data_IF_095933601437
#
_entry.id   IF_095933601437
#
_cell.length_a   1.000
_cell.length_b   1.000
_cell.length_c   1.000
_cell.angle_alpha   90.00
_cell.angle_beta   90.00
_cell.angle_gamma   90.00
#
_symmetry.space_group_name_H-M   'P 1'
#
loop_
_entity.id
_entity.type
_entity.pdbx_description
1 polymer ?
#
# COMPACT_ATOMS: atom_id res chain seq x y z
N UNK A 1 11.91 47.00 20.07
CA UNK A 1 12.06 46.32 18.64
C UNK A 1 11.59 44.75 19.60
N UNK A 2 10.63 43.97 18.62
CA UNK A 2 9.40 43.32 19.63
C UNK A 2 9.96 41.79 18.18
N UNK A 3 10.24 40.93 18.83
CA UNK A 3 10.83 40.09 18.35
C UNK A 3 9.70 39.29 17.61
N UNK A 4 9.76 38.98 16.77
CA UNK A 4 8.36 38.28 16.04
C UNK A 4 8.76 36.49 16.16
N UNK A 5 8.12 36.11 16.92
CA UNK A 5 8.06 34.83 17.09
C UNK A 5 7.22 34.42 15.60
N UNK A 6 7.95 33.67 14.98
CA UNK A 6 7.71 32.48 14.45
C UNK A 6 7.41 31.31 14.79
N UNK A 7 5.80 31.16 14.33
CA UNK A 7 5.33 29.92 14.87
C UNK A 7 6.18 28.74 13.60
N UNK A 8 6.93 28.10 15.10
CA UNK A 8 7.33 26.97 14.85
C UNK A 8 6.31 25.91 14.30
N UNK A 9 6.65 25.60 12.84
CA UNK A 9 5.69 24.76 12.70
C UNK A 9 6.47 23.46 13.01
N UNK A 10 5.60 22.70 14.46
CA UNK A 10 5.89 21.43 14.84
C UNK A 10 5.39 20.71 13.77
N UNK A 11 6.15 20.37 13.05
CA UNK A 11 6.27 19.20 11.85
C UNK A 11 6.25 17.97 12.85
N UNK A 12 5.22 17.58 13.05
CA UNK A 12 4.92 16.68 13.49
C UNK A 12 4.28 15.57 12.99
N UNK A 13 4.09 15.79 11.16
CA UNK A 13 3.61 14.90 10.69
C UNK A 13 4.65 14.13 9.78
N UNK A 14 5.07 12.87 10.57
CA UNK A 14 6.09 12.20 9.63
C UNK A 14 5.46 11.39 8.16
N UNK A 15 6.19 11.08 7.01
CA UNK A 15 5.72 10.91 5.84
C UNK A 15 4.31 10.00 5.92
N UNK A 16 3.44 10.34 5.16
CA UNK A 16 2.45 9.91 4.85
C UNK A 16 2.28 8.50 4.14
N UNK A 17 2.27 7.03 5.43
CA UNK A 17 2.69 6.04 5.21
C UNK A 17 1.27 5.40 4.55
N UNK A 18 1.29 4.29 3.37
CA UNK A 18 0.50 3.52 3.07
C UNK A 18 0.89 2.01 3.61
N UNK A 19 0.53 1.08 4.57
CA UNK A 19 1.18 -0.31 4.31
C UNK A 19 -0.40 -1.02 3.22
N UNK A 20 0.23 -1.89 2.17
CA UNK A 20 -0.90 -3.12 1.77
C UNK A 20 -0.47 -4.18 1.79
N UNK A 21 -1.25 -4.94 2.35
CA UNK A 21 -1.08 -6.53 2.61
C UNK A 21 -1.58 -7.29 1.99
N UNK A 22 -1.05 -8.30 0.97
CA UNK A 22 -1.56 -8.98 -0.04
C UNK A 22 -1.44 -10.32 0.09
N UNK A 23 -2.47 -11.26 0.52
CA UNK A 23 -3.12 -12.78 0.46
C UNK A 23 -3.29 -13.33 -0.21
N UNK A 24 -2.54 -14.33 -1.30
CA UNK A 24 -2.63 -15.21 -1.96
C UNK A 24 -3.33 -16.04 -1.94
N UNK A 25 -5.00 -16.30 -2.51
CA UNK A 25 -5.32 -17.18 -2.04
C UNK A 25 -6.04 -17.90 -3.51
N UNK A 26 -6.38 -19.08 -3.38
CA UNK A 26 -6.87 -20.17 -4.72
C UNK A 26 -8.11 -19.64 -5.12
N UNK A 27 -7.68 -18.13 -6.27
CA UNK A 27 -8.50 -18.11 -7.50
C UNK A 27 -8.43 -16.24 -7.16
N UNK A 28 -8.11 -15.73 -5.47
CA UNK A 28 -8.35 -14.21 -5.50
C UNK A 28 -6.95 -13.78 -4.46
N UNK A 29 -6.70 -12.34 -4.70
CA UNK A 29 -6.00 -12.05 -4.02
C UNK A 29 -6.48 -10.75 -3.23
N UNK A 30 -7.00 -11.17 -1.93
CA UNK A 30 -7.19 -10.04 -0.85
C UNK A 30 -6.22 -8.92 -0.55
N UNK A 31 -6.49 -8.10 -0.85
CA UNK A 31 -5.67 -6.85 -0.67
C UNK A 31 -6.07 -5.61 0.61
N UNK A 32 -5.19 -5.88 1.88
CA UNK A 32 -5.76 -4.93 2.49
C UNK A 32 -5.27 -3.42 2.61
N UNK A 33 -5.52 -2.57 1.89
CA UNK A 33 -4.53 -1.26 2.30
C UNK A 33 -5.11 -0.27 3.25
N UNK A 34 -4.38 -0.13 4.22
CA UNK A 34 -4.24 0.79 5.56
C UNK A 34 -3.06 2.27 5.58
N UNK A 35 -4.00 2.99 5.91
CA UNK A 35 -3.75 4.53 5.61
C UNK A 35 -3.32 5.30 7.17
N UNK A 36 -3.25 4.33 8.30
CA UNK A 36 -3.20 4.79 9.23
C UNK A 36 -3.88 3.89 10.41
N UNK A 37 -4.10 4.61 11.46
CA UNK A 37 -4.79 3.13 12.56
C UNK A 37 -6.23 3.84 12.39
N UNK A 38 -6.96 2.44 12.31
CA UNK A 38 -8.45 1.82 12.27
C UNK A 38 -8.74 2.22 10.36
N UNK A 39 -7.84 3.16 10.12
CA UNK A 39 -8.22 3.62 7.97
C UNK A 39 -7.92 2.61 7.03
N UNK A 40 -8.57 1.32 7.17
CA UNK A 40 -8.06 -0.09 6.24
C UNK A 40 -9.59 -0.05 5.45
N UNK A 41 -9.09 -0.35 3.97
CA UNK A 41 -9.82 -0.60 3.21
C UNK A 41 -9.55 -2.19 2.64
N UNK A 42 -10.44 -2.56 2.21
CA UNK A 42 -10.26 -4.00 1.21
C UNK A 42 -10.26 -4.15 0.17
N UNK A 43 -9.29 -4.78 -1.07
CA UNK A 43 -10.15 -4.94 -2.34
C UNK A 43 -9.55 -6.05 -2.80
N UNK A 44 -10.65 -6.99 -3.71
CA UNK A 44 -9.83 -8.45 -4.36
C UNK A 44 -10.19 -8.26 -5.80
N UNK A 45 -9.35 -8.90 -6.11
CA UNK A 45 -9.11 -9.44 -7.75
C UNK A 45 -8.67 -10.53 -7.71
N UNK A 46 -8.86 -11.61 -9.09
CA UNK A 46 -8.59 -12.17 -9.65
C UNK A 46 -6.91 -13.04 -9.28
N UNK A 47 -6.84 -14.18 -8.62
CA UNK A 47 -5.15 -14.70 -8.85
C UNK A 47 -5.35 -15.79 -9.81
N UNK A 48 -4.39 -16.09 -10.22
CA UNK A 48 -3.90 -16.90 -11.00
C UNK A 48 -2.26 -16.56 -11.80
N UNK A 49 -2.48 -18.02 -11.95
CA UNK A 49 -1.17 -18.68 -12.92
C UNK A 49 -2.32 -19.23 -14.19
N UNK A 50 -1.20 -18.83 -15.52
CA UNK A 50 -1.86 -19.39 -17.02
C UNK A 50 -2.86 -18.31 -17.36
N UNK A 51 -3.82 -18.95 -18.13
CA UNK A 51 -4.55 -17.97 -18.76
C UNK A 51 -5.10 -16.91 -17.24
N UNK A 52 -5.40 -17.03 -16.42
CA UNK A 52 -5.45 -15.50 -15.31
C UNK A 52 -4.39 -14.48 -15.25
N UNK A 53 -3.14 -15.01 -15.75
CA UNK A 53 -2.31 -14.44 -15.54
C UNK A 53 -2.12 -12.76 -15.96
N UNK A 54 -3.10 -12.77 -16.78
CA UNK A 54 -3.55 -11.15 -17.40
C UNK A 54 -4.17 -10.44 -16.47
N UNK A 55 -5.62 -11.27 -15.85
CA UNK A 55 -6.14 -10.89 -15.12
C UNK A 55 -5.66 -10.69 -13.16
N UNK A 56 -4.68 -11.43 -13.25
CA UNK A 56 -4.39 -10.87 -11.99
C UNK A 56 -3.29 -9.52 -11.92
N UNK A 57 -2.38 -9.23 -13.21
CA UNK A 57 -1.49 -8.83 -13.59
C UNK A 57 -2.22 -6.89 -13.64
N UNK A 58 -3.47 -7.13 -14.07
CA UNK A 58 -4.26 -5.49 -14.21
C UNK A 58 -4.84 -5.37 -12.99
N UNK A 59 -5.11 -6.76 -12.59
CA UNK A 59 -5.42 -5.89 -10.84
C UNK A 59 -4.69 -5.45 -10.04
N UNK A 60 -3.19 -6.43 -9.96
CA UNK A 60 -1.93 -5.10 -9.35
C UNK A 60 -2.22 -4.33 -9.88
N UNK A 61 -2.08 -4.10 -11.11
CA UNK A 61 -1.98 -2.18 -11.48
C UNK A 61 -3.04 -1.28 -11.48
N UNK A 62 -4.18 -1.94 -11.30
CA UNK A 62 -5.35 -1.13 -10.78
C UNK A 62 -4.91 -0.80 -9.25
N UNK A 63 -4.52 -1.67 -8.47
CA UNK A 63 -4.38 -1.25 -7.31
C UNK A 63 -2.82 -0.18 -7.10
N UNK A 64 -1.95 -0.81 -7.87
CA UNK A 64 -0.66 0.35 -7.54
C UNK A 64 -0.77 1.22 -8.10
N UNK A 65 -1.45 1.20 -9.23
CA UNK A 65 -1.90 2.57 -10.17
C UNK A 65 -2.50 3.86 -9.59
N UNK A 66 -3.94 3.51 -8.77
CA UNK A 66 -4.31 4.04 -7.52
C UNK A 66 -3.33 4.39 -6.72
N UNK A 67 -2.38 4.13 -5.68
CA UNK A 67 -1.97 4.60 -4.72
C UNK A 67 -0.99 5.70 -5.57
N UNK A 68 -0.59 5.70 -6.89
CA UNK A 68 0.50 6.44 -7.53
C UNK A 68 -0.31 7.53 -7.92
N UNK A 69 -1.76 7.36 -8.66
CA UNK A 69 -1.89 8.36 -8.29
C UNK A 69 -2.59 9.30 -7.19
N UNK A 70 -2.61 8.63 -6.16
CA UNK A 70 -2.79 9.63 -4.52
C UNK A 70 -1.21 10.23 -4.28
N UNK A 71 -0.39 10.13 -5.36
CA UNK A 71 0.82 10.26 -4.77
C UNK A 71 1.69 9.81 -3.94
N UNK A 72 1.24 8.39 -4.04
CA UNK A 72 2.41 7.69 -3.21
C UNK A 72 3.61 7.13 -3.80
N UNK A 73 4.40 6.69 -3.42
CA UNK A 73 6.05 5.65 -4.12
C UNK A 73 6.23 4.79 -3.13
N UNK A 74 6.12 3.47 -3.83
CA UNK A 74 6.75 2.53 -3.15
C UNK A 74 8.03 2.44 -2.71
N UNK A 75 8.46 1.70 -1.49
CA UNK A 75 9.65 2.09 -0.82
C UNK A 75 10.32 1.03 -0.43
N UNK A 76 9.56 -0.18 -0.31
CA UNK A 76 9.65 -1.40 0.10
C UNK A 76 9.03 -2.38 -0.05
N UNK A 77 9.39 -3.50 -0.14
CA UNK A 77 8.03 -4.76 -0.36
C UNK A 77 8.89 -6.09 0.47
N UNK A 78 7.96 -6.40 1.50
CA UNK A 78 8.12 -7.73 2.45
C UNK A 78 7.38 -9.10 2.16
N UNK A 79 8.23 -10.12 1.80
CA UNK A 79 7.39 -11.69 1.67
C UNK A 79 7.84 -11.95 3.15
N UNK A 80 6.49 -12.69 3.18
CA UNK A 80 6.63 -13.98 4.16
C UNK A 80 6.18 -15.08 3.83
N UNK A 81 6.78 -15.87 3.41
CA UNK A 81 6.05 -17.60 3.69
C UNK A 81 5.32 -17.95 4.57
N UNK A 82 4.38 -18.11 4.65
CA UNK A 82 3.83 -19.00 5.48
C UNK A 82 3.30 -20.54 4.82
N UNK A 83 3.26 -21.78 5.50
CA UNK A 83 3.22 -22.85 5.39
C UNK A 83 1.84 -22.89 4.26
N UNK A 84 0.68 -21.83 4.26
CA UNK A 84 -0.28 -22.17 4.13
C UNK A 84 -0.67 -21.20 2.73
N UNK A 85 -0.04 -19.34 2.56
CA UNK A 85 -0.24 -18.28 1.59
C UNK A 85 1.11 -17.81 1.75
N UNK A 86 1.29 -17.66 0.57
CA UNK A 86 2.16 -16.29 0.27
C UNK A 86 1.69 -15.05 0.86
N UNK A 87 2.07 -14.24 1.96
CA UNK A 87 2.12 -13.06 2.13
C UNK A 87 2.98 -11.70 1.61
N UNK A 88 2.47 -10.76 0.84
CA UNK A 88 3.54 -9.98 0.47
C UNK A 88 2.67 -8.61 1.25
N UNK A 89 3.69 -7.49 1.66
CA UNK A 89 3.93 -6.35 2.18
C UNK A 89 4.12 -5.36 1.49
N UNK A 90 3.50 -4.28 0.84
CA UNK A 90 4.36 -3.08 0.30
C UNK A 90 3.81 -2.29 1.35
N UNK A 91 5.36 -0.88 1.44
CA UNK A 91 5.14 -0.18 2.04
C UNK A 91 5.30 1.52 0.74
N UNK A 92 4.28 1.82 1.29
CA UNK A 92 4.26 3.12 0.40
C UNK A 92 4.07 4.57 1.00
N UNK A 93 5.04 5.02 0.53
CA UNK A 93 5.28 6.59 1.18
C UNK A 93 5.32 8.08 -0.05
N UNK A 94 4.65 8.80 0.51
CA UNK A 94 3.96 10.10 -0.28
C UNK A 94 5.17 11.17 0.73
N UNK A 95 5.14 12.00 -0.53
CA UNK A 95 5.88 13.59 -0.11
C UNK A 95 7.85 13.58 0.00
N UNK A 96 8.66 12.67 -0.75
CA UNK A 96 9.74 12.16 -0.68
C UNK A 96 9.98 12.71 -2.07
#
# INVERSE_FOLDING_TARGET
>A
MALASQPVKAQTGGPDIVIVRLAEGAGTIHAVITRGEGKSEEVEFQNGGGKRLVASSEGYYKLINKLYQEGYTLKNSFSSASMNAEQMTLLFVKGQ
#
